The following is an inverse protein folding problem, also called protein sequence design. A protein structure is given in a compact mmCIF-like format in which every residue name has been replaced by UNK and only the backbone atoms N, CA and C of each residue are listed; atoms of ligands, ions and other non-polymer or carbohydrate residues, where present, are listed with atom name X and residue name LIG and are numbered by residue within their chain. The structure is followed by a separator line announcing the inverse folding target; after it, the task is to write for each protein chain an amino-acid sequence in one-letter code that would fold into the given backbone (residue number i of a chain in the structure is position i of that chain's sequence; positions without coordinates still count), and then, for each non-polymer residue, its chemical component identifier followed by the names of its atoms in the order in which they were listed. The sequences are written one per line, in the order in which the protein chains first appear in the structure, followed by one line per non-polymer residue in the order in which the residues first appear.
data_IF_263150922796
#
_entry.id   IF_263150922796
#
_cell.length_a   1.000
_cell.length_b   1.000
_cell.length_c   1.000
_cell.angle_alpha   90.00
_cell.angle_beta   90.00
_cell.angle_gamma   90.00
#
_symmetry.space_group_name_H-M   'P 1'
#
loop_
_entity.id
_entity.type
_entity.pdbx_description
1 polymer ?
#
# COMPACT_ATOMS: atom_id res chain seq x y z
N UNK A 1 -4.19 19.60 10.01
CA UNK A 1 -4.70 19.85 9.18
C UNK A 1 -5.16 18.11 9.19
N UNK A 2 -6.73 18.29 9.60
CA UNK A 2 -7.23 16.99 10.09
C UNK A 2 -7.44 15.48 8.88
N UNK A 3 -6.17 15.33 8.71
CA UNK A 3 -6.67 14.47 7.25
C UNK A 3 -7.10 12.62 7.90
N UNK A 4 -8.19 12.49 8.05
CA UNK A 4 -9.16 10.92 8.41
C UNK A 4 -8.84 10.31 7.23
N UNK A 5 -7.94 8.55 8.00
CA UNK A 5 -8.36 7.97 6.58
C UNK A 5 -8.79 6.88 7.02
N UNK A 6 -10.24 6.15 6.68
CA UNK A 6 -11.19 5.15 6.99
C UNK A 6 -10.44 4.14 6.09
N UNK A 7 -9.82 3.21 6.03
CA UNK A 7 -9.81 1.92 5.35
C UNK A 7 -10.39 1.32 3.96
N UNK A 8 -9.82 0.60 3.53
CA UNK A 8 -9.77 -1.35 3.35
C UNK A 8 -9.04 -1.56 2.46
N UNK A 9 -8.34 -2.75 2.61
CA UNK A 9 -8.00 -3.76 1.65
C UNK A 9 -8.77 -5.00 1.83
N UNK A 10 -9.19 -4.99 -0.06
CA UNK A 10 -10.11 -6.50 -0.20
C UNK A 10 -9.52 -7.14 -1.29
N UNK A 11 -9.26 -7.90 -0.62
CA UNK A 11 -8.67 -8.73 -2.45
C UNK A 11 -9.79 -9.41 -2.79
N UNK A 12 -10.79 -9.36 -3.49
CA UNK A 12 -11.84 -9.96 -4.33
C UNK A 12 -11.24 -9.84 -5.76
N UNK A 13 -11.79 -11.16 -5.73
CA UNK A 13 -12.20 -11.88 -6.66
C UNK A 13 -13.74 -11.87 -7.65
N UNK A 14 -13.03 -10.60 -8.34
CA UNK A 14 -14.45 -10.05 -9.13
C UNK A 14 -14.15 -10.87 -10.81
N UNK A 15 -14.44 -11.81 -11.07
CA UNK A 15 -14.82 -12.13 -12.30
C UNK A 15 -14.98 -11.31 -13.49
N UNK A 16 -14.76 -9.35 -13.15
CA UNK A 16 -15.73 -8.59 -13.88
C UNK A 16 -14.66 -7.14 -14.21
N UNK A 17 -13.53 -7.70 -14.18
CA UNK A 17 -12.54 -6.36 -14.71
C UNK A 17 -10.87 -7.63 -15.43
N UNK A 18 -11.06 -8.59 -15.51
CA UNK A 18 -10.02 -9.31 -15.76
C UNK A 18 -10.06 -9.39 -17.42
N UNK A 19 -9.17 -8.49 -18.24
CA UNK A 19 -8.41 -9.34 -19.23
C UNK A 19 -6.87 -9.34 -18.67
N UNK A 20 -7.42 -10.93 -18.12
CA UNK A 20 -5.69 -11.44 -17.80
C UNK A 20 -5.91 -11.91 -19.51
N UNK A 21 -4.82 -11.24 -19.94
CA UNK A 21 -4.52 -12.17 -21.34
C UNK A 21 -4.24 -13.64 -20.90
N UNK A 22 -5.34 -14.45 -21.52
CA UNK A 22 -4.92 -15.88 -21.35
C UNK A 22 -3.51 -16.48 -21.98
N UNK A 23 -2.57 -15.63 -22.69
CA UNK A 23 -1.79 -16.41 -23.57
C UNK A 23 0.04 -16.47 -22.32
N UNK A 24 -0.10 -15.39 -21.70
CA UNK A 24 0.83 -15.50 -21.05
C UNK A 24 1.06 -16.38 -19.48
N UNK A 25 1.10 -17.89 -19.31
CA UNK A 25 1.28 -18.46 -17.82
C UNK A 25 2.58 -17.19 -16.93
N UNK A 26 1.66 -17.07 -15.86
CA UNK A 26 1.91 -15.76 -15.08
C UNK A 26 2.79 -16.96 -14.20
N UNK A 27 4.22 -16.87 -14.33
CA UNK A 27 4.76 -17.59 -13.21
C UNK A 27 4.71 -17.20 -11.69
N UNK A 28 4.48 -18.98 -11.41
CA UNK A 28 4.17 -18.75 -9.86
C UNK A 28 5.19 -17.99 -8.66
N UNK A 29 5.05 -16.92 -7.79
CA UNK A 29 6.08 -16.71 -7.21
C UNK A 29 5.88 -17.18 -5.81
N UNK A 30 7.08 -17.06 -5.09
CA UNK A 30 7.16 -17.26 -3.49
C UNK A 30 7.22 -16.50 -3.01
N UNK A 31 7.14 -15.24 -3.32
CA UNK A 31 7.56 -14.05 -2.42
C UNK A 31 7.30 -12.92 -3.30
N UNK A 32 6.72 -11.49 -2.68
CA UNK A 32 6.43 -10.54 -3.26
C UNK A 32 6.60 -9.38 -2.29
N UNK A 33 7.23 -8.67 -2.76
CA UNK A 33 8.01 -7.08 -2.36
C UNK A 33 7.43 -5.93 -3.30
N UNK A 34 6.61 -5.15 -2.16
CA UNK A 34 6.38 -3.64 -3.24
C UNK A 34 6.88 -2.13 -2.13
N UNK A 35 7.38 -1.51 -2.95
CA UNK A 35 7.85 -0.49 -2.39
C UNK A 35 6.74 0.53 -2.70
N UNK A 36 6.06 1.16 -2.02
CA UNK A 36 4.27 1.87 -2.12
C UNK A 36 4.31 2.76 -2.00
N UNK A 37 4.24 3.39 -3.67
CA UNK A 37 4.33 4.87 -3.65
C UNK A 37 5.94 5.24 -4.51
N UNK A 38 6.98 4.19 -4.53
CA UNK A 38 8.06 4.78 -5.03
C UNK A 38 8.75 3.77 -5.90
N UNK A 39 10.10 4.23 -6.47
CA UNK A 39 10.71 3.31 -7.34
C UNK A 39 10.85 1.97 -6.89
N UNK A 40 11.50 0.81 -7.61
CA UNK A 40 12.04 0.29 -7.43
C UNK A 40 13.55 -0.04 -6.13
N UNK A 41 13.12 -0.80 -5.51
CA UNK A 41 14.38 -0.27 -4.35
C UNK A 41 15.11 -1.58 -3.67
N UNK A 42 16.00 -2.14 -3.72
CA UNK A 42 16.76 -3.24 -2.62
C UNK A 42 17.48 -2.69 -1.70
N UNK A 43 16.97 -3.52 -0.41
CA UNK A 43 17.12 -3.76 0.74
C UNK A 43 18.12 -4.87 1.11
N UNK A 44 19.32 -4.96 1.60
CA UNK A 44 19.43 -6.41 1.67
C UNK A 44 19.78 -7.05 0.76
N UNK A 45 18.86 -7.85 0.76
CA UNK A 45 18.70 -9.43 -0.60
C UNK A 45 17.12 -9.34 -0.67
N UNK A 46 16.67 -8.47 -0.87
CA UNK A 46 15.24 -7.96 -1.34
C UNK A 46 15.28 -7.40 -2.05
N UNK A 47 14.68 -7.19 -3.29
CA UNK A 47 14.38 -6.47 -4.19
C UNK A 47 12.86 -6.05 -3.99
N UNK A 48 12.40 -4.40 -3.90
CA UNK A 48 11.14 -4.25 -3.84
C UNK A 48 10.32 -3.81 -5.22
N UNK A 49 9.46 -4.51 -5.78
CA UNK A 49 8.68 -3.85 -6.94
C UNK A 49 8.16 -2.05 -6.92
N UNK A 50 8.06 -1.62 -8.15
CA UNK A 50 7.71 -0.26 -7.71
C UNK A 50 6.51 -0.05 -7.81
N UNK A 51 6.12 1.22 -7.16
CA UNK A 51 4.94 1.74 -7.35
C UNK A 51 4.62 2.84 -7.61
N UNK A 52 5.22 3.63 -8.56
CA UNK A 52 5.03 5.09 -8.53
C UNK A 52 4.32 5.67 -9.52
N UNK A 53 3.10 4.97 -10.01
CA UNK A 53 2.06 5.23 -10.46
C UNK A 53 1.16 6.46 -9.92
N UNK A 54 0.72 7.57 -10.54
CA UNK A 54 -0.66 8.61 -9.85
C UNK A 54 -1.61 8.08 -9.89
N UNK A 55 -2.07 7.02 -8.97
CA UNK A 55 -3.40 6.30 -9.18
C UNK A 55 -4.39 7.27 -9.37
N UNK A 56 -4.55 8.52 -9.12
CA UNK A 56 -5.98 9.53 -9.47
C UNK A 56 -6.59 8.64 -7.90
N UNK A 57 -8.22 9.30 -8.26
CA UNK A 57 -9.05 9.05 -6.82
C UNK A 57 -9.74 8.02 -6.75
N UNK A 58 -9.83 7.18 -8.08
CA UNK A 58 -10.86 6.08 -7.62
C UNK A 58 -9.80 5.14 -9.20
N UNK A 59 -9.13 4.26 -8.90
CA UNK A 59 -8.67 3.58 -10.16
C UNK A 59 -8.09 2.09 -9.93
N UNK A 60 -8.07 1.54 -10.29
CA UNK A 60 -7.18 -0.04 -10.65
C UNK A 60 -6.31 0.12 -11.18
N UNK A 61 -5.00 -0.18 -10.70
CA UNK A 61 -3.52 -0.06 -11.77
C UNK A 61 -3.30 -1.68 -11.20
N UNK A 62 -2.48 -2.63 -12.56
CA UNK A 62 -1.58 -3.65 -12.49
C UNK A 62 -0.51 -2.74 -12.36
N UNK A 63 0.27 -3.30 -11.18
CA UNK A 63 1.61 -2.55 -10.90
C UNK A 63 2.80 -3.25 -11.83
N UNK A 64 2.64 -4.82 -11.45
CA UNK A 64 3.62 -5.89 -12.01
C UNK A 64 3.29 -6.98 -12.27
N UNK A 65 4.56 -7.92 -12.33
CA UNK A 65 3.39 -9.29 -13.32
C UNK A 65 2.61 -10.17 -12.12
N UNK A 66 2.74 -9.79 -10.64
CA UNK A 66 2.02 -10.53 -9.78
C UNK A 66 1.25 -9.81 -8.82
N UNK A 67 1.20 -8.27 -9.11
CA UNK A 67 0.45 -7.82 -7.62
C UNK A 67 -0.23 -6.47 -8.87
N UNK A 68 -0.97 -5.68 -8.20
CA UNK A 68 -1.87 -5.04 -8.24
C UNK A 68 -2.37 -4.19 -7.69
N UNK A 69 -2.73 -2.76 -7.13
CA UNK A 69 -3.49 -2.59 -6.18
C UNK A 69 -4.97 -1.87 -7.12
N UNK A 70 -5.60 -1.12 -5.68
CA UNK A 70 -6.73 -0.27 -5.99
C UNK A 70 -6.69 1.01 -5.23
N UNK A 71 -6.69 2.52 -5.44
CA UNK A 71 -6.88 3.60 -4.37
C UNK A 71 -8.43 4.12 -4.65
N UNK A 72 -8.97 4.90 -3.68
CA UNK A 72 -10.18 5.22 -3.55
C UNK A 72 -10.51 6.24 -2.77
N UNK A 73 -11.12 7.76 -3.11
CA UNK A 73 -11.23 8.84 -2.79
C UNK A 73 -10.48 9.82 -3.01
N UNK A 74 -11.10 10.89 -3.22
CA UNK A 74 -10.36 12.53 -3.81
C UNK A 74 -10.27 13.20 -2.26
N UNK A 75 -8.88 13.52 -2.49
CA UNK A 75 -8.43 14.79 -1.62
C UNK A 75 -9.21 16.03 -2.34
N UNK A 76 -10.12 16.82 -1.32
CA UNK A 76 -10.53 17.87 -1.29
C UNK A 76 -9.69 19.38 -1.63
N UNK A 77 -8.87 19.39 -1.38
CA UNK A 77 -7.82 20.42 -1.81
C UNK A 77 -7.50 20.96 -3.00
N UNK A 78 -7.21 22.06 -2.78
CA UNK A 78 -7.80 22.97 -4.05
C UNK A 78 -5.73 23.47 -4.57
N UNK A 79 -4.95 22.51 -3.94
CA UNK A 79 -3.14 22.30 -4.80
C UNK A 79 -3.29 21.51 -5.81
N UNK A 80 -2.53 22.23 -6.88
CA UNK A 80 -2.41 21.74 -8.69
C UNK A 80 -1.46 20.40 -8.78
N UNK A 81 -1.61 19.58 -7.37
CA UNK A 81 -0.86 18.39 -7.91
C UNK A 81 -1.18 17.44 -6.62
N UNK A 82 -2.68 16.77 -6.27
CA UNK A 82 -3.05 16.00 -5.69
C UNK A 82 -2.48 14.72 -6.03
N UNK A 83 -0.51 14.25 -5.74
CA UNK A 83 -0.45 13.06 -5.40
C UNK A 83 -0.76 12.80 -4.71
N UNK A 84 -1.32 10.68 -5.34
CA UNK A 84 -1.27 9.68 -4.58
C UNK A 84 -0.38 9.07 -3.96
N UNK A 85 0.90 9.83 -4.30
CA UNK A 85 2.39 9.19 -3.27
C UNK A 85 2.65 10.47 -3.04
N UNK A 86 3.52 10.31 -1.51
CA UNK A 86 3.96 11.34 -1.00
C UNK A 86 5.61 11.07 -0.81
N UNK A 87 6.09 11.81 -0.52
CA UNK A 87 7.88 12.08 -0.22
C UNK A 87 8.16 12.06 1.78
N UNK A 88 9.04 11.48 2.37
CA UNK A 88 8.97 11.61 3.52
C UNK A 88 9.77 12.95 3.68
N UNK A 89 8.97 13.59 4.46
CA UNK A 89 9.51 15.39 5.18
C UNK A 89 10.45 15.25 6.40
N UNK A 90 10.41 14.08 6.82
CA UNK A 90 10.42 14.02 8.72
C UNK A 90 12.25 12.98 8.29
N UNK A 91 12.66 13.51 9.73
CA UNK A 91 13.79 12.95 10.31
C UNK A 91 13.63 10.96 10.26
N UNK A 92 14.17 10.24 9.46
CA UNK A 92 14.25 9.13 10.17
C UNK A 92 15.24 8.38 11.10
N UNK A 93 15.39 8.01 12.16
CA UNK A 93 16.16 7.12 12.76
C UNK A 93 15.97 5.77 13.36
N UNK A 94 16.04 4.76 12.20
CA UNK A 94 15.54 3.52 11.38
C UNK A 94 16.74 3.04 11.37
N UNK A 95 16.89 1.82 10.83
CA UNK A 95 17.72 0.78 10.13
C UNK A 95 16.96 0.87 8.74
N UNK A 96 17.31 0.58 7.45
CA UNK A 96 16.66 0.97 5.84
C UNK A 96 15.90 1.40 5.83
N UNK A 97 15.84 2.95 5.95
CA UNK A 97 15.02 4.09 5.92
C UNK A 97 14.74 4.56 4.11
N UNK A 98 15.66 4.03 3.60
CA UNK A 98 15.17 3.59 2.46
C UNK A 98 13.63 3.60 1.85
N UNK A 99 12.84 2.62 2.45
CA UNK A 99 11.79 1.96 2.45
C UNK A 99 10.55 2.50 3.30
N UNK A 100 10.88 3.88 3.80
CA UNK A 100 9.99 4.87 4.54
C UNK A 100 10.62 6.44 4.13
N UNK A 101 11.00 6.32 2.67
CA UNK A 101 11.28 7.67 2.25
C UNK A 101 10.35 7.98 1.13
N UNK A 102 9.30 7.26 0.88
CA UNK A 102 7.93 7.11 0.09
C UNK A 102 6.87 6.77 0.27
N UNK A 103 5.70 7.02 0.38
CA UNK A 103 4.72 6.27 0.58
C UNK A 103 3.42 5.65 -0.33
N UNK A 104 2.46 5.08 -0.37
CA UNK A 104 1.11 5.24 -1.37
C UNK A 104 0.32 6.51 -0.29
N UNK A 105 -0.53 6.91 -0.35
CA UNK A 105 -1.73 7.44 0.30
C UNK A 105 -2.76 7.11 -0.85
N UNK A 106 -3.96 7.13 0.05
CA UNK A 106 -5.43 7.41 -0.27
C UNK A 106 -6.13 7.98 0.63
N UNK A 107 -7.57 8.46 -0.62
CA UNK A 107 -8.06 9.71 1.08
C UNK A 107 -9.04 8.41 1.64
N UNK A 108 -9.29 7.84 0.76
CA UNK A 108 -10.08 6.19 1.54
C UNK A 108 -9.76 5.10 2.06
N UNK A 109 -9.76 4.35 0.85
CA UNK A 109 -9.09 2.72 0.79
C UNK A 109 -8.22 2.88 -0.03
N UNK A 110 -6.68 1.97 0.17
CA UNK A 110 -5.84 1.34 -0.45
C UNK A 110 -5.93 0.01 -0.06
N UNK A 111 -6.08 -0.53 -1.23
CA UNK A 111 -5.59 -2.01 -1.47
C UNK A 111 -4.52 -2.85 -2.06
N UNK A 112 -3.94 -3.67 -1.83
CA UNK A 112 -3.00 -4.30 -2.95
C UNK A 112 -3.53 -5.92 -3.02
N UNK A 113 -3.64 -6.29 -4.26
CA UNK A 113 -3.23 -7.62 -4.61
C UNK A 113 -2.28 -8.34 -5.01
N UNK A 114 -2.13 -9.22 -4.36
CA UNK A 114 -0.93 -10.65 -4.60
C UNK A 114 -1.83 -11.49 -5.58
N UNK A 115 -0.91 -12.05 -7.17
CA UNK A 115 -1.91 -13.07 -7.32
C UNK A 115 -0.62 -14.10 -8.15
N UNK A 116 -1.08 -15.42 -9.00
CA UNK A 116 -0.11 -15.96 -9.00
C UNK A 116 0.92 -16.45 -7.76
N UNK A 117 0.54 -16.39 -6.61
CA UNK A 117 1.53 -16.82 -5.12
C UNK A 117 1.56 -18.47 -5.06
N UNK A 118 2.54 -18.96 -4.74
CA UNK A 118 2.64 -20.42 -3.98
C UNK A 118 1.65 -21.01 -3.48
N UNK A 119 0.97 -21.90 -3.51
CA UNK A 119 0.26 -22.62 -2.42
C UNK A 119 1.32 -22.30 -1.15
N UNK A 120 0.78 -21.80 -0.19
CA UNK A 120 1.92 -22.04 0.83
C UNK A 120 1.39 -20.84 2.37
N UNK A 121 2.22 -20.69 3.57
CA UNK A 121 1.95 -20.20 4.47
C UNK A 121 2.96 -18.90 4.48
N UNK A 122 2.56 -17.78 4.35
CA UNK A 122 3.57 -16.37 3.80
C UNK A 122 3.46 -15.74 5.39
N UNK A 123 4.81 -14.69 5.53
CA UNK A 123 5.11 -14.31 6.71
C UNK A 123 4.88 -12.51 5.93
N UNK A 124 3.74 -12.62 6.60
CA UNK A 124 3.31 -11.01 5.99
C UNK A 124 4.07 -9.93 6.57
N UNK A 125 4.70 -8.92 6.05
CA UNK A 125 5.42 -7.72 6.60
C UNK A 125 5.19 -6.60 6.41
N UNK A 126 4.09 -5.65 6.90
CA UNK A 126 3.61 -4.47 6.90
C UNK A 126 4.74 -2.98 7.10
N UNK A 127 5.16 -2.23 6.82
CA UNK A 127 5.97 -1.04 6.90
C UNK A 127 5.58 0.06 7.35
N UNK A 128 5.46 0.78 8.58
CA UNK A 128 4.38 1.76 8.62
C UNK A 128 5.26 2.86 9.46
N UNK A 129 5.21 4.05 8.50
CA UNK A 129 6.25 5.28 9.98
C UNK A 129 5.39 6.69 9.21
N UNK A 130 5.35 7.46 10.31
CA UNK A 130 4.81 9.11 9.79
C UNK A 130 5.76 9.78 9.32
N UNK A 131 5.24 10.06 7.52
CA UNK A 131 6.73 10.89 6.98
C UNK A 131 5.83 12.17 6.75
N UNK A 132 4.73 12.64 6.95
CA UNK A 132 4.28 13.93 6.88
C UNK A 132 4.15 14.86 8.14
N UNK A 133 4.36 14.50 9.04
CA UNK A 133 3.84 15.15 10.09
C UNK A 133 5.41 15.66 11.03
N UNK A 134 6.29 16.50 10.30
CA UNK A 134 7.37 17.18 10.88
C UNK A 134 7.76 17.10 12.54
N UNK A 135 8.81 17.06 13.05
CA UNK A 135 9.20 17.72 14.23
C UNK A 135 9.30 19.01 14.79
N UNK A 136 8.82 19.74 13.81
CA UNK A 136 8.88 21.41 14.10
C UNK A 136 7.81 22.00 14.83
N UNK A 137 8.11 22.88 15.74
CA UNK A 137 6.80 23.44 16.25
C UNK A 137 5.75 24.35 15.49
N UNK A 138 5.30 23.73 14.42
CA UNK A 138 4.39 24.69 13.64
C UNK A 138 2.82 23.21 13.32
N UNK A 139 2.05 24.41 12.92
CA UNK A 139 0.68 23.49 13.26
C UNK A 139 0.39 22.43 11.83
N UNK A 140 1.65 22.49 11.30
CA UNK A 140 1.59 21.08 9.84
C UNK A 140 2.26 20.07 10.94
N UNK A 141 2.83 20.12 12.11
CA UNK A 141 3.34 19.23 12.80
C UNK A 141 2.25 18.07 13.79
N UNK A 142 1.28 18.72 14.49
CA UNK A 142 0.62 18.11 15.20
C UNK A 142 -0.93 17.19 14.20
N UNK A 143 -0.49 15.73 14.60
CA UNK A 143 -1.69 14.82 13.78
C UNK A 143 -1.38 13.91 14.27
N UNK A 144 -3.10 13.01 13.66
CA UNK A 144 -3.09 11.65 14.03
C UNK A 144 -3.93 10.61 13.39
N UNK A 145 -2.99 9.55 12.60
CA UNK A 145 -3.46 8.65 11.75
C UNK A 145 -4.06 7.72 12.41
N UNK A 146 -5.19 7.24 11.72
CA UNK A 146 -6.02 6.22 12.80
C UNK A 146 -6.23 5.26 11.72
N UNK A 147 -5.59 3.97 11.38
CA UNK A 147 -6.30 2.86 11.02
C UNK A 147 -5.84 1.24 11.24
N UNK A 148 -6.93 0.91 10.42
CA UNK A 148 -7.44 -0.67 10.55
C UNK A 148 -6.97 -1.44 9.49
N UNK A 149 -6.48 -2.29 9.09
CA UNK A 149 -5.66 -3.41 8.48
C UNK A 149 -6.48 -4.50 8.12
N UNK A 150 -6.61 -5.17 6.95
CA UNK A 150 -7.39 -6.03 6.48
C UNK A 150 -7.00 -7.09 5.73
N UNK A 151 -6.85 -8.52 6.14
CA UNK A 151 -5.70 -9.55 5.25
C UNK A 151 -6.31 -10.52 4.80
N UNK A 152 -6.59 -10.78 3.61
CA UNK A 152 -7.68 -11.87 2.94
C UNK A 152 -6.72 -12.75 1.94
N UNK A 153 -6.79 -14.60 2.43
CA UNK A 153 -6.59 -15.22 1.50
C UNK A 153 -7.69 -15.94 0.81
N UNK A 154 -7.01 -16.52 -0.49
CA UNK A 154 -7.92 -17.43 -1.25
C UNK A 154 -7.13 -18.31 -1.71
N UNK A 155 -7.13 -19.98 -1.10
CA UNK A 155 -6.41 -21.25 -1.79
C UNK A 155 -7.36 -21.66 -2.22
N UNK A 156 -6.91 -22.85 -3.13
CA UNK A 156 -8.07 -23.83 -3.46
C UNK A 156 -8.95 -24.61 -2.92
N UNK A 157 -8.13 -25.16 -1.80
CA UNK A 157 -8.38 -25.53 -0.13
C UNK A 157 -8.87 -25.10 1.14
N UNK A 158 -8.72 -23.64 0.84
CA UNK A 158 -9.23 -22.90 2.05
C UNK A 158 -9.95 -21.66 1.15
N UNK A 159 -11.13 -21.70 1.43
CA UNK A 159 -12.13 -20.83 1.16
C UNK A 159 -12.31 -19.52 2.09
N UNK A 160 -12.66 -18.18 1.05
CA UNK A 160 -12.13 -17.57 1.66
C UNK A 160 -11.98 -17.24 3.20
N UNK A 161 -10.71 -16.78 3.70
CA UNK A 161 -10.59 -16.97 4.91
C UNK A 161 -9.62 -14.85 5.00
N UNK A 162 -10.90 -14.44 5.63
CA UNK A 162 -10.29 -13.00 5.88
C UNK A 162 -9.79 -13.00 7.41
N UNK A 163 -8.70 -12.31 7.70
CA UNK A 163 -8.33 -12.01 9.21
C UNK A 163 -8.61 -10.88 9.26
N UNK A 164 -9.34 -9.89 9.86
CA UNK A 164 -9.01 -8.29 10.41
C UNK A 164 -7.84 -8.14 11.30
N UNK A 165 -6.71 -7.52 11.46
CA UNK A 165 -5.74 -7.40 11.93
C UNK A 165 -5.81 -5.78 12.67
N UNK A 166 -5.45 -5.65 13.62
CA UNK A 166 -5.58 -4.86 14.72
C UNK A 166 -5.56 -3.07 13.58
N UNK A 167 -6.55 -2.49 14.53
CA UNK A 167 -6.25 -1.15 14.88
C UNK A 167 -4.83 -0.21 14.57
N UNK A 168 -3.94 0.24 13.74
CA UNK A 168 -2.98 0.82 14.35
C UNK A 168 -3.06 2.35 14.42
N UNK A 169 -2.72 2.95 15.11
CA UNK A 169 -2.37 4.18 15.46
C UNK A 169 -1.38 4.99 15.34
N UNK A 170 -1.19 6.11 14.55
CA UNK A 170 0.50 6.25 14.23
C UNK A 170 0.25 7.79 14.97
N UNK A 171 0.96 8.09 15.58
CA UNK A 171 0.63 9.30 16.64
C UNK A 171 2.11 10.21 16.26
N UNK A 172 1.95 11.43 16.12
CA UNK A 172 2.81 12.07 15.85
C UNK A 172 2.66 13.41 16.72
N UNK A 173 3.48 13.80 18.15
CA UNK A 173 3.44 14.85 18.94
C UNK A 173 3.98 15.88 18.93
#
# INVERSE_FOLDING_TARGET
MNYFLHHFIFVHDSQQFLRFDPLLPLAAVNSLHINCGGDELTVGTKTYEADWDNAGPAMYKKGGSNWAFSNTGHFMDNSTSLLYTTKNATRLYMTNTELYKNARISPISLTYYGFCLENGKYKLKLHFAEIMFTDDNKFSSLGRRVFDVYIQFCGPNVGYAAKTCTQVDMIHH
#
